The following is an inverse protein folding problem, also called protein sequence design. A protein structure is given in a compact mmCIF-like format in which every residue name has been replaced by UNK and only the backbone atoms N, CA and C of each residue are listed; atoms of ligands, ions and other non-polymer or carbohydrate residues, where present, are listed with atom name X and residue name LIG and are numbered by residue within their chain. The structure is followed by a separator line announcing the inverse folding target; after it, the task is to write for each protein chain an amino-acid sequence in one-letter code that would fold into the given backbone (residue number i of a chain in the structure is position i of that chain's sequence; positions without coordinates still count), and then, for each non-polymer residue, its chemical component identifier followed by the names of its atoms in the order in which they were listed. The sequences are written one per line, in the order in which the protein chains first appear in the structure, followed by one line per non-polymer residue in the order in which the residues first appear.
data_IF_411838819028
#
_entry.id   IF_411838819028
#
_cell.length_a   1.000
_cell.length_b   1.000
_cell.length_c   1.000
_cell.angle_alpha   90.00
_cell.angle_beta   90.00
_cell.angle_gamma   90.00
#
_symmetry.space_group_name_H-M   'P 1'
#
loop_
_entity.id
_entity.type
_entity.pdbx_description
1 polymer ?
#
# COMPACT_ATOMS: atom_id res chain seq x y z
N UNK A 1 -13.80 9.99 18.85
CA UNK A 1 -14.47 10.29 17.57
C UNK A 1 -13.46 11.37 16.85
N UNK A 2 -12.52 11.21 16.47
CA UNK A 2 -11.59 12.46 15.50
C UNK A 2 -12.38 12.72 14.45
N UNK A 3 -12.80 14.38 14.11
CA UNK A 3 -13.41 14.98 13.04
C UNK A 3 -12.51 15.01 12.24
N UNK A 4 -12.17 14.94 10.95
CA UNK A 4 -11.29 15.10 10.30
C UNK A 4 -11.76 16.07 9.04
N UNK A 5 -10.70 16.85 8.65
CA UNK A 5 -11.40 18.01 7.88
C UNK A 5 -11.53 17.84 6.51
N UNK A 6 -12.52 18.21 5.57
CA UNK A 6 -13.06 17.83 4.11
C UNK A 6 -11.78 17.66 3.24
N UNK A 7 -10.69 18.46 3.10
CA UNK A 7 -9.03 18.57 2.27
C UNK A 7 -8.34 17.77 3.01
N UNK A 8 -8.24 16.82 3.71
CA UNK A 8 -7.61 16.32 4.56
C UNK A 8 -6.38 15.36 3.06
N UNK A 9 -7.22 14.29 2.51
CA UNK A 9 -7.15 13.91 0.80
C UNK A 9 -6.49 14.51 0.52
N UNK A 10 -7.06 15.94 -0.34
CA UNK A 10 -5.61 16.80 -1.18
C UNK A 10 -4.51 17.29 -0.33
N UNK A 11 -5.08 17.16 1.14
CA UNK A 11 -3.69 17.51 1.70
C UNK A 11 -2.43 16.72 1.72
N UNK A 12 -2.93 15.52 1.75
CA UNK A 12 -1.98 14.32 1.73
C UNK A 12 -1.54 13.71 0.61
N UNK A 13 -2.42 13.78 -0.22
CA UNK A 13 -1.82 14.08 -2.03
C UNK A 13 -1.21 14.66 -2.89
N UNK A 14 -1.19 16.04 -2.47
CA UNK A 14 -0.98 17.31 -3.06
C UNK A 14 0.20 17.30 -2.32
N UNK A 15 0.58 17.60 -0.96
CA UNK A 15 1.57 18.19 0.03
C UNK A 15 3.09 17.34 0.19
N UNK A 16 2.97 15.78 0.13
CA UNK A 16 3.38 14.93 1.03
C UNK A 16 4.82 14.36 -0.24
N UNK A 17 4.57 14.45 -1.69
CA UNK A 17 5.23 14.31 -2.23
C UNK A 17 5.23 15.04 -3.59
N UNK A 18 6.41 15.76 -4.11
CA UNK A 18 7.03 16.28 -5.31
C UNK A 18 7.15 14.98 -6.50
N UNK A 19 7.20 14.07 -6.48
CA UNK A 19 7.71 13.63 -7.60
C UNK A 19 6.11 12.25 -7.40
N UNK A 20 5.39 12.04 -8.59
CA UNK A 20 4.26 11.11 -8.96
C UNK A 20 4.74 10.10 -8.73
N UNK A 21 6.10 9.32 -9.08
CA UNK A 21 6.70 7.97 -9.06
C UNK A 21 6.87 7.49 -7.56
N UNK A 22 7.07 8.26 -6.95
CA UNK A 22 7.09 7.75 -5.28
C UNK A 22 5.72 6.80 -5.30
N UNK A 23 4.06 6.71 -5.64
CA UNK A 23 3.54 5.77 -5.35
C UNK A 23 3.60 4.47 -5.99
N UNK A 24 4.66 4.56 -6.97
CA UNK A 24 5.40 2.62 -7.31
C UNK A 24 6.27 2.36 -5.99
N UNK A 25 6.88 2.88 -5.53
CA UNK A 25 7.67 2.86 -4.38
C UNK A 25 6.70 2.56 -3.21
N UNK A 26 5.50 2.94 -2.78
CA UNK A 26 5.14 2.51 -1.77
C UNK A 26 4.27 1.67 -2.10
N UNK A 27 3.66 1.12 -2.83
CA UNK A 27 2.80 -0.16 -3.31
C UNK A 27 4.04 -1.40 -3.57
N UNK A 28 4.72 -0.99 -3.77
CA UNK A 28 5.77 -2.17 -3.92
C UNK A 28 6.39 -2.58 -2.88
N UNK A 29 6.43 -1.80 -1.86
CA UNK A 29 7.10 -1.86 -0.51
C UNK A 29 5.69 -2.58 0.05
N UNK A 30 4.63 -2.32 0.12
CA UNK A 30 3.36 -2.87 1.02
C UNK A 30 3.45 -4.59 0.26
N UNK A 31 3.40 -4.57 -0.75
CA UNK A 31 3.76 -5.83 -1.30
C UNK A 31 4.72 -6.90 -0.80
N UNK A 32 5.88 -6.68 -0.85
CA UNK A 32 6.90 -6.63 -0.14
C UNK A 32 6.71 -7.13 1.68
N UNK A 33 6.43 -5.97 2.13
CA UNK A 33 5.58 -6.21 3.52
C UNK A 33 5.04 -7.94 3.70
N UNK A 34 3.81 -7.82 2.61
CA UNK A 34 3.35 -8.99 2.69
C UNK A 34 3.55 -9.86 2.53
N UNK A 35 4.48 -9.99 1.50
CA UNK A 35 5.51 -11.49 1.46
C UNK A 35 6.21 -11.61 2.48
N UNK A 36 6.96 -10.97 3.05
CA UNK A 36 7.84 -11.45 4.59
C UNK A 36 6.96 -11.54 5.33
N UNK A 37 5.38 -11.55 5.59
CA UNK A 37 4.22 -11.90 6.36
C UNK A 37 3.77 -13.40 5.90
N UNK A 38 3.69 -13.31 4.80
CA UNK A 38 3.24 -14.44 4.50
C UNK A 38 4.54 -15.46 4.61
N UNK A 39 5.42 -15.64 4.30
CA UNK A 39 6.59 -16.20 4.41
C UNK A 39 6.94 -16.73 5.95
N UNK A 40 6.80 -15.35 6.85
CA UNK A 40 6.32 -15.96 8.29
C UNK A 40 5.47 -16.32 9.02
N UNK A 41 4.55 -16.67 8.28
CA UNK A 41 3.46 -17.40 8.69
C UNK A 41 3.00 -19.13 8.00
N UNK A 42 4.37 -18.93 7.18
CA UNK A 42 4.26 -20.33 6.19
C UNK A 42 3.23 -20.47 5.34
N UNK A 43 2.66 -19.34 4.44
CA UNK A 43 1.96 -19.42 3.54
C UNK A 43 2.88 -19.20 2.01
N UNK A 44 3.98 -18.84 2.28
CA UNK A 44 4.36 -19.19 1.27
C UNK A 44 5.88 -19.29 1.02
N UNK A 45 6.67 -20.32 0.46
CA UNK A 45 8.08 -20.52 0.99
C UNK A 45 8.73 -19.58 0.34
N UNK A 46 9.86 -19.11 0.88
CA UNK A 46 11.03 -18.12 0.95
C UNK A 46 11.55 -17.69 -0.92
N UNK A 47 11.16 -18.56 -1.64
CA UNK A 47 11.35 -18.19 -2.87
C UNK A 47 10.30 -18.51 -3.35
N UNK A 48 8.70 -18.15 -2.90
CA UNK A 48 7.63 -18.47 -3.55
C UNK A 48 7.23 -16.79 -3.59
N UNK A 49 7.59 -15.94 -2.80
CA UNK A 49 6.78 -14.51 -3.04
C UNK A 49 6.73 -13.62 -4.38
N UNK A 50 6.33 -13.49 -5.04
CA UNK A 50 6.55 -12.43 -6.29
C UNK A 50 5.18 -11.28 -6.05
N UNK A 51 5.65 -10.31 -6.85
CA UNK A 51 5.48 -8.83 -7.07
C UNK A 51 5.07 -8.80 -8.65
N UNK A 52 4.20 -8.83 -9.25
CA UNK A 52 4.04 -8.50 -10.78
C UNK A 52 3.43 -6.87 -11.38
N UNK A 53 4.42 -6.27 -11.79
CA UNK A 53 3.65 -5.06 -12.65
C UNK A 53 3.39 -5.08 -14.01
N UNK A 54 2.44 -4.46 -14.43
CA UNK A 54 1.63 -4.59 -15.46
C UNK A 54 1.53 -3.08 -15.85
N UNK A 55 1.79 -2.45 -17.22
CA UNK A 55 1.38 -1.28 -17.38
C UNK A 55 1.17 -1.31 -18.82
N UNK A 56 0.03 -0.98 -19.05
CA UNK A 56 -0.76 -0.52 -20.29
C UNK A 56 -0.93 0.93 -20.68
N UNK A 57 -0.20 1.06 -21.13
CA UNK A 57 -0.12 2.64 -22.27
C UNK A 57 -1.29 3.17 -22.46
N UNK A 58 -1.77 2.37 -22.99
CA UNK A 58 -3.21 2.46 -24.19
C UNK A 58 -4.20 3.19 -23.13
N UNK A 59 -4.31 2.17 -22.02
CA UNK A 59 -5.48 2.48 -21.17
C UNK A 59 -5.21 3.30 -19.95
N UNK A 60 -3.57 3.82 -20.54
CA UNK A 60 -3.42 4.62 -19.48
C UNK A 60 -3.79 3.51 -17.59
N UNK A 61 -3.17 2.13 -17.69
CA UNK A 61 -3.64 1.52 -16.22
C UNK A 61 -2.47 0.62 -16.07
N UNK A 62 -2.29 0.77 -14.71
CA UNK A 62 -0.75 -0.11 -13.90
C UNK A 62 -1.41 -0.45 -13.01
N UNK A 63 -1.25 -2.12 -13.05
CA UNK A 63 -1.35 -2.81 -11.90
C UNK A 63 -0.25 -3.22 -10.98
N UNK A 64 -0.10 -3.74 -9.78
CA UNK A 64 0.89 -3.83 -8.94
C UNK A 64 0.15 -5.03 -8.41
N UNK A 65 0.14 -6.16 -8.59
CA UNK A 65 -0.25 -7.50 -7.48
C UNK A 65 0.84 -8.41 -6.96
N UNK A 66 0.74 -8.54 -5.55
CA UNK A 66 1.29 -9.44 -4.72
C UNK A 66 0.55 -10.96 -4.76
N UNK A 67 1.44 -11.70 -4.10
CA UNK A 67 0.47 -13.42 -4.00
C UNK A 67 0.55 -13.82 -2.79
N UNK A 68 0.55 -12.56 -1.99
CA UNK A 68 0.94 -13.05 -0.27
C UNK A 68 -0.25 -13.09 0.21
N UNK A 69 -0.44 -12.14 1.60
CA UNK A 69 -1.65 -12.41 2.59
C UNK A 69 -3.21 -12.17 1.97
N UNK A 70 -2.90 -11.18 1.48
CA UNK A 70 -4.24 -11.22 0.72
C UNK A 70 -4.59 -9.95 2.15
N UNK A 71 -5.93 -9.96 2.13
CA UNK A 71 -7.09 -8.50 2.49
C UNK A 71 -8.41 -9.49 3.01
N UNK A 72 -8.50 -9.79 4.25
CA UNK A 72 -9.63 -10.55 4.36
C UNK A 72 -10.96 -9.88 4.17
N UNK A 73 -11.70 -10.35 3.82
CA UNK A 73 -13.22 -9.67 3.90
C UNK A 73 -13.83 -9.01 4.95
N UNK A 74 -13.37 -9.35 6.20
CA UNK A 74 -13.69 -8.56 8.04
C UNK A 74 -12.99 -7.46 8.03
N UNK A 75 -11.62 -7.47 7.29
CA UNK A 75 -11.07 -6.39 8.07
C UNK A 75 -10.40 -5.51 7.12
N UNK A 76 -10.95 -5.65 5.62
CA UNK A 76 -10.80 -4.74 4.11
C UNK A 76 -11.74 -2.95 4.67
N UNK A 77 -12.34 -3.02 5.75
CA UNK A 77 -12.89 -1.41 6.03
C UNK A 77 -11.56 -0.91 6.82
N UNK A 78 -11.08 -1.74 8.19
CA UNK A 78 -10.02 -1.43 8.68
C UNK A 78 -8.82 -1.26 8.13
N UNK A 79 -8.35 -2.15 7.46
CA UNK A 79 -7.05 -2.38 7.20
C UNK A 79 -6.75 -1.28 5.37
N UNK A 80 -7.70 -1.25 4.84
CA UNK A 80 -7.72 -0.48 3.50
C UNK A 80 -8.68 0.58 3.86
N UNK A 81 -9.87 1.12 4.57
CA UNK A 81 -10.45 2.25 4.76
C UNK A 81 -9.86 3.14 5.45
N UNK A 82 -8.96 2.93 6.63
CA UNK A 82 -8.48 3.38 7.95
C UNK A 82 -7.45 4.62 6.83
N UNK A 83 -7.23 6.03 6.99
CA UNK A 83 -6.27 6.84 6.45
C UNK A 83 -5.25 6.85 8.10
N UNK A 84 -3.96 6.61 7.45
CA UNK A 84 -2.45 7.05 8.59
C UNK A 84 -2.92 6.66 9.79
N UNK A 85 -3.63 5.18 9.75
CA UNK A 85 -3.39 4.25 11.27
C UNK A 85 -2.97 2.95 10.57
N UNK A 86 -1.33 3.28 10.27
CA UNK A 86 -0.76 1.84 9.71
C UNK A 86 -0.26 0.75 11.58
N UNK A 87 -0.55 -0.07 11.91
CA UNK A 87 -0.02 -0.80 12.72
C UNK A 87 1.31 -1.41 12.44
N UNK A 88 2.29 -0.73 11.84
CA UNK A 88 3.90 -1.19 11.47
C UNK A 88 4.77 -0.53 12.58
N UNK A 89 5.58 -1.03 12.67
CA UNK A 89 6.64 -1.06 13.88
C UNK A 89 7.77 -0.45 12.86
N UNK A 90 8.74 1.38 12.83
CA UNK A 90 9.84 1.60 12.94
C UNK A 90 10.62 0.56 12.79
N UNK A 91 11.42 0.29 11.42
CA UNK A 91 12.58 -0.26 11.51
C UNK A 91 12.23 -2.09 11.57
N UNK A 92 10.87 -2.33 11.50
CA UNK A 92 10.62 -3.95 11.08
C UNK A 92 9.58 -4.07 9.95
N UNK A 93 9.39 -3.13 9.54
CA UNK A 93 8.26 -2.35 8.27
C UNK A 93 8.92 -1.62 7.37
N UNK A 94 9.07 -1.97 6.00
CA UNK A 94 9.58 -1.27 5.36
C UNK A 94 8.77 0.19 4.79
N UNK A 95 7.60 0.04 4.56
CA UNK A 95 6.47 0.82 4.52
C UNK A 95 6.18 1.39 5.92
N UNK A 96 6.51 3.04 6.95
CA UNK A 96 5.93 3.20 7.61
C UNK A 96 4.71 3.90 8.15
N UNK A 97 4.23 4.95 6.96
CA UNK A 97 3.51 6.73 7.43
C UNK A 97 1.86 5.86 6.63
N UNK A 98 1.25 4.89 6.40
CA UNK A 98 0.14 4.67 6.15
C UNK A 98 -0.46 5.39 5.08
N UNK A 99 -0.48 5.96 4.32
CA UNK A 99 -0.74 6.71 3.50
C UNK A 99 -0.76 6.61 2.08
N UNK A 100 0.97 5.88 1.63
CA UNK A 100 0.90 5.71 0.31
C UNK A 100 0.14 5.03 -0.70
N UNK A 101 -1.03 4.15 0.36
CA UNK A 101 -2.12 4.29 -0.76
C UNK A 101 -3.23 4.81 -1.48
N UNK A 102 -3.25 5.68 -0.41
CA UNK A 102 -3.80 6.93 -1.18
C UNK A 102 -3.66 7.79 -2.24
N UNK A 103 -1.98 7.80 -2.30
CA UNK A 103 -1.27 9.04 -3.49
C UNK A 103 -2.07 8.79 -4.35
N UNK A 104 -2.40 7.62 -5.13
CA UNK A 104 -2.91 7.65 -6.44
C UNK A 104 -4.45 7.92 -6.79
N UNK A 105 -5.16 8.30 -6.07
CA UNK A 105 -6.40 8.45 -5.84
C UNK A 105 -6.54 9.95 -6.79
N UNK A 106 -5.53 10.82 -6.70
CA UNK A 106 -5.09 12.13 -7.47
C UNK A 106 -5.38 12.28 -8.69
N UNK A 107 -4.99 11.31 -9.69
CA UNK A 107 -4.76 10.92 -11.10
C UNK A 107 -5.35 10.41 -11.88
#
# INVERSE_FOLDING_TARGET
MATVGKNILDNLTTGMYSDSKVIYREYIQNACDQIDLAISRGILAANEGSVDIFIDTKKRYISIKDNATGVKESDFIEDVGDIANSNKEIGKNKGFRGIGRLCGLKH
#
